data_IF_098218861785
#
_entry.id   IF_098218861785
#
_cell.length_a   1.000
_cell.length_b   1.000
_cell.length_c   1.000
_cell.angle_alpha   90.00
_cell.angle_beta   90.00
_cell.angle_gamma   90.00
#
_symmetry.space_group_name_H-M   'P 1'
#
loop_
_entity.id
_entity.type
_entity.pdbx_description
1 polymer ?
#
# COMPACT_ATOMS: atom_id res chain seq x y z
N UNK A 1 -25.81 -18.51 -77.10
CA UNK A 1 -26.94 -17.41 -76.99
C UNK A 1 -26.43 -16.81 -75.77
N UNK A 2 -25.60 -15.79 -75.19
CA UNK A 2 -24.33 -14.70 -76.36
C UNK A 2 -25.60 -13.26 -76.44
N UNK A 3 -25.38 -12.36 -76.10
CA UNK A 3 -26.32 -10.68 -75.95
C UNK A 3 -27.04 -10.68 -74.58
N UNK A 4 -26.67 -9.49 -74.32
CA UNK A 4 -26.09 -7.69 -74.37
C UNK A 4 -26.52 -6.85 -72.94
N UNK A 5 -25.42 -6.49 -72.74
CA UNK A 5 -24.67 -5.62 -72.77
C UNK A 5 -25.30 -4.38 -72.76
N UNK A 6 -25.14 -3.27 -71.19
CA UNK A 6 -24.81 -1.80 -70.70
C UNK A 6 -25.81 -0.75 -70.72
N UNK A 7 -24.90 -0.88 -69.20
CA UNK A 7 -25.43 0.73 -68.52
C UNK A 7 -26.64 1.70 -68.97
N UNK A 8 -27.54 1.73 -67.22
CA UNK A 8 -27.75 3.10 -66.98
C UNK A 8 -27.08 3.10 -65.53
N UNK A 9 -26.40 4.47 -65.30
CA UNK A 9 -25.83 4.90 -64.05
C UNK A 9 -26.70 5.45 -63.35
N UNK A 10 -27.03 5.09 -61.89
CA UNK A 10 -27.51 6.32 -61.08
C UNK A 10 -27.57 6.27 -59.31
N UNK A 11 -25.87 6.89 -59.38
CA UNK A 11 -25.56 7.31 -57.81
C UNK A 11 -27.20 7.03 -56.92
N UNK A 12 -26.55 6.14 -55.72
CA UNK A 12 -26.82 6.36 -54.38
C UNK A 12 -25.44 6.27 -53.70
N UNK A 13 -24.60 6.73 -52.95
CA UNK A 13 -23.18 6.92 -52.16
C UNK A 13 -24.31 6.33 -50.64
N UNK A 14 -24.67 5.67 -50.24
CA UNK A 14 -24.46 5.30 -48.53
C UNK A 14 -23.55 4.90 -47.82
N UNK A 15 -22.54 5.61 -47.94
CA UNK A 15 -20.88 4.75 -47.04
C UNK A 15 -21.76 4.63 -45.29
N UNK A 16 -22.38 3.58 -45.07
CA UNK A 16 -22.75 2.81 -43.81
C UNK A 16 -21.49 2.48 -43.31
N UNK A 17 -20.58 3.30 -42.93
CA UNK A 17 -19.31 3.25 -41.63
C UNK A 17 -20.02 2.44 -40.62
N UNK A 18 -20.34 1.22 -40.50
CA UNK A 18 -19.93 0.04 -39.10
C UNK A 18 -18.78 -0.14 -38.75
N UNK A 19 -18.18 1.23 -37.93
CA UNK A 19 -17.47 0.76 -37.02
C UNK A 19 -17.51 0.08 -36.10
N UNK A 20 -17.29 -1.11 -36.55
CA UNK A 20 -17.17 -2.24 -35.05
C UNK A 20 -16.78 -2.20 -34.01
N UNK A 21 -16.76 -1.29 -32.82
CA UNK A 21 -15.84 -1.24 -31.96
C UNK A 21 -15.23 -2.53 -31.32
N UNK A 22 -14.01 -3.01 -31.51
CA UNK A 22 -13.28 -3.75 -30.84
C UNK A 22 -13.03 -3.17 -29.55
N UNK A 23 -14.31 -4.26 -28.38
CA UNK A 23 -14.40 -4.02 -27.66
C UNK A 23 -12.91 -4.16 -26.85
N UNK A 24 -12.44 -3.02 -26.31
CA UNK A 24 -10.80 -3.29 -25.77
C UNK A 24 -11.13 -4.13 -24.62
N UNK A 25 -10.93 -5.54 -24.29
CA UNK A 25 -11.02 -6.29 -23.20
C UNK A 25 -10.44 -5.91 -21.70
N UNK A 26 -11.27 -5.22 -21.23
CA UNK A 26 -10.38 -5.24 -19.88
C UNK A 26 -9.92 -6.07 -19.03
N UNK A 27 -8.19 -6.44 -19.66
CA UNK A 27 -7.61 -7.11 -18.75
C UNK A 27 -7.43 -6.73 -17.43
N UNK A 28 -8.81 -6.38 -16.52
CA UNK A 28 -8.21 -6.36 -15.04
C UNK A 28 -7.42 -7.43 -14.80
N UNK A 29 -6.13 -7.43 -13.94
CA UNK A 29 -5.19 -8.10 -13.26
C UNK A 29 -5.38 -9.28 -12.46
N UNK A 30 -6.15 -10.71 -13.25
CA UNK A 30 -6.87 -11.89 -12.22
C UNK A 30 -5.57 -11.73 -11.13
N UNK A 31 -6.33 -11.58 -9.79
CA UNK A 31 -5.93 -11.53 -8.41
C UNK A 31 -6.22 -13.27 -8.50
N UNK A 32 -4.42 -13.72 -8.71
CA UNK A 32 -4.35 -14.81 -8.42
C UNK A 32 -4.42 -15.57 -7.29
N UNK A 33 -5.51 -16.29 -6.09
CA UNK A 33 -5.42 -16.29 -5.03
C UNK A 33 -4.15 -17.05 -4.92
N UNK A 34 -3.47 -16.73 -3.74
CA UNK A 34 -2.36 -16.91 -3.18
C UNK A 34 -2.44 -18.50 -2.67
N UNK A 35 -3.21 -19.22 -2.74
CA UNK A 35 -3.44 -20.61 -2.43
C UNK A 35 -2.64 -22.10 -2.55
N UNK A 36 -2.53 -22.94 -1.84
CA UNK A 36 -1.77 -23.57 -2.00
C UNK A 36 -1.29 -25.04 -1.12
N UNK A 37 -0.62 -25.76 -1.29
CA UNK A 37 -0.45 -26.89 -0.42
C UNK A 37 1.01 -26.42 0.08
N UNK A 38 1.65 -26.45 1.36
CA UNK A 38 2.83 -25.92 1.66
C UNK A 38 3.75 -27.25 0.91
N UNK A 39 4.51 -27.47 0.53
CA UNK A 39 5.81 -28.00 0.22
C UNK A 39 7.01 -27.54 0.78
N UNK A 40 7.54 -26.31 1.69
CA UNK A 40 8.31 -26.57 2.31
C UNK A 40 8.24 -25.28 3.33
N UNK A 41 8.56 -24.95 4.46
CA UNK A 41 8.48 -23.98 5.32
C UNK A 41 9.76 -23.45 6.23
N UNK A 42 10.09 -22.17 6.87
CA UNK A 42 11.19 -21.76 7.13
C UNK A 42 11.01 -20.70 7.83
N UNK A 43 11.26 -20.57 8.91
CA UNK A 43 11.20 -19.10 9.84
C UNK A 43 12.88 -18.10 9.45
N UNK A 44 12.91 -17.17 9.56
CA UNK A 44 13.72 -16.42 9.88
C UNK A 44 13.51 -14.86 9.90
N UNK A 45 14.33 -13.95 10.21
CA UNK A 45 13.75 -12.33 10.04
C UNK A 45 12.79 -11.83 10.33
N UNK A 46 11.96 -12.84 11.47
CA UNK A 46 10.69 -12.25 11.52
C UNK A 46 9.59 -12.75 10.77
N UNK A 47 9.74 -13.45 9.80
CA UNK A 47 8.95 -14.27 8.94
C UNK A 47 8.73 -15.34 8.71
N UNK A 48 7.70 -15.95 8.56
CA UNK A 48 7.92 -17.84 8.05
C UNK A 48 7.48 -17.67 6.51
N UNK A 49 8.55 -18.34 5.43
CA UNK A 49 8.40 -18.20 4.57
C UNK A 49 7.88 -19.68 3.94
N UNK A 50 6.57 -19.68 3.19
CA UNK A 50 6.05 -20.75 2.70
C UNK A 50 6.66 -20.91 1.38
N UNK A 51 6.96 -21.92 0.46
CA UNK A 51 6.57 -22.32 -0.85
C UNK A 51 5.41 -23.28 -0.93
N UNK A 52 4.61 -22.18 -1.53
CA UNK A 52 3.05 -23.08 -2.01
C UNK A 52 2.93 -23.68 -3.19
N UNK A 53 2.66 -25.14 -3.27
CA UNK A 53 2.07 -25.61 -4.84
C UNK A 53 0.29 -24.92 -5.27
N UNK A 54 0.42 -23.58 -6.36
CA UNK A 54 -0.16 -22.91 -6.88
C UNK A 54 -0.59 -23.59 -8.07
N UNK A 55 -1.60 -24.42 -7.93
CA UNK A 55 -1.95 -25.58 -9.57
C UNK A 55 -0.86 -25.90 -9.83
N UNK A 56 -0.34 -25.67 -10.77
CA UNK A 56 1.37 -26.47 -11.33
C UNK A 56 2.13 -25.74 -11.12
N UNK A 57 2.15 -24.28 -10.63
CA UNK A 57 3.22 -23.05 -10.41
C UNK A 57 3.56 -23.50 -9.09
N UNK A 58 4.86 -22.84 -8.31
CA UNK A 58 5.47 -22.91 -7.43
C UNK A 58 5.58 -21.52 -7.08
N UNK A 59 5.12 -20.97 -5.91
CA UNK A 59 5.33 -19.98 -5.66
C UNK A 59 5.82 -19.75 -3.99
N UNK A 60 6.77 -18.85 -3.95
CA UNK A 60 7.66 -18.36 -2.67
C UNK A 60 6.42 -17.25 -2.09
N UNK A 61 6.48 -17.48 -0.71
CA UNK A 61 5.36 -16.57 0.29
C UNK A 61 6.11 -16.19 1.49
N UNK A 62 6.01 -15.00 2.19
CA UNK A 62 6.44 -14.59 3.19
C UNK A 62 5.93 -14.00 4.08
N UNK A 63 5.15 -14.46 5.17
CA UNK A 63 3.84 -14.23 5.96
C UNK A 63 4.16 -13.74 7.67
N UNK A 64 3.64 -13.00 8.14
CA UNK A 64 4.35 -12.89 9.78
C UNK A 64 4.25 -14.33 10.12
N UNK A 65 5.30 -14.23 11.01
CA UNK A 65 5.65 -15.61 11.60
C UNK A 65 4.80 -16.26 12.32
N UNK A 66 4.33 -17.42 11.60
CA UNK A 66 3.50 -18.23 12.00
C UNK A 66 3.82 -19.78 11.90
N UNK A 67 3.15 -20.48 12.63
CA UNK A 67 3.19 -22.04 12.88
C UNK A 67 2.75 -22.94 11.12
N UNK A 68 3.25 -23.13 10.56
CA UNK A 68 2.78 -23.94 9.05
C UNK A 68 3.68 -25.46 8.96
N UNK A 69 3.14 -26.02 8.71
CA UNK A 69 3.62 -27.58 8.47
C UNK A 69 3.76 -27.77 7.20
N UNK A 70 4.67 -28.50 6.54
CA UNK A 70 4.60 -29.22 5.31
C UNK A 70 3.86 -29.88 5.03
N UNK A 71 3.02 -29.91 3.61
CA UNK A 71 2.04 -30.53 3.55
C UNK A 71 0.44 -29.94 3.60
N UNK A 72 0.72 -29.14 4.62
CA UNK A 72 -0.81 -28.14 5.29
C UNK A 72 -1.34 -27.47 4.15
N UNK A 73 -2.42 -27.12 3.88
CA UNK A 73 -2.82 -26.57 2.65
C UNK A 73 -3.06 -25.36 3.57
N UNK A 74 -2.93 -24.13 2.64
CA UNK A 74 -3.15 -22.74 2.97
C UNK A 74 -3.69 -21.64 1.93
N UNK A 75 -4.44 -20.60 2.18
CA UNK A 75 -4.71 -19.33 1.48
C UNK A 75 -4.77 -18.09 2.14
N UNK A 76 -3.43 -17.59 1.50
CA UNK A 76 -2.64 -16.88 2.29
C UNK A 76 -3.54 -15.68 1.51
N UNK A 77 -3.30 -14.20 2.45
CA UNK A 77 -4.37 -12.80 1.89
C UNK A 77 -3.43 -12.45 0.53
N UNK A 78 -4.27 -11.61 -0.27
CA UNK A 78 -3.37 -10.87 -1.33
C UNK A 78 -1.94 -10.27 -0.37
N UNK A 79 -1.06 -10.84 -1.44
CA UNK A 79 0.72 -10.07 -0.98
C UNK A 79 1.17 -9.13 -1.91
N UNK A 80 2.15 -8.89 -1.75
CA UNK A 80 3.20 -8.24 -2.60
C UNK A 80 4.13 -8.47 -3.07
N UNK A 81 4.70 -9.41 -4.56
CA UNK A 81 5.79 -9.83 -5.22
C UNK A 81 6.75 -8.70 -5.06
N UNK A 82 7.96 -9.51 -4.23
CA UNK A 82 9.43 -8.84 -4.22
C UNK A 82 10.36 -9.63 -5.21
N UNK A 83 10.88 -9.33 -6.26
CA UNK A 83 11.90 -9.90 -7.13
C UNK A 83 13.35 -9.43 -6.89
N UNK A 84 13.92 -10.89 -6.76
CA UNK A 84 15.58 -10.55 -6.06
C UNK A 84 15.88 -10.18 -4.88
N UNK A 85 14.89 -10.61 -3.93
CA UNK A 85 15.33 -10.56 -2.39
C UNK A 85 15.94 -11.35 -1.89
N UNK A 86 16.47 -11.17 -1.19
CA UNK A 86 17.70 -10.93 -0.61
C UNK A 86 17.17 -11.47 1.30
N UNK A 87 17.30 -12.42 1.96
CA UNK A 87 16.55 -12.50 3.24
C UNK A 87 17.73 -12.63 4.16
N UNK A 88 17.93 -11.69 5.05
CA UNK A 88 19.15 -12.03 5.78
C UNK A 88 19.05 -12.75 6.45
N UNK A 89 17.85 -13.23 7.49
CA UNK A 89 17.71 -14.03 8.20
C UNK A 89 17.70 -15.67 8.17
N UNK A 90 17.35 -15.56 6.53
CA UNK A 90 17.68 -16.97 6.34
C UNK A 90 19.11 -17.12 5.53
N UNK A 91 20.02 -16.27 5.26
CA UNK A 91 20.76 -16.09 4.16
C UNK A 91 20.90 -16.31 2.85
N UNK A 92 19.33 -16.16 2.32
CA UNK A 92 19.05 -16.78 0.97
C UNK A 92 18.44 -15.95 0.11
N UNK A 93 18.42 -16.17 -0.81
CA UNK A 93 18.14 -15.36 -2.45
C UNK A 93 16.72 -15.76 -3.05
N UNK A 94 16.27 -14.96 -2.89
CA UNK A 94 15.03 -15.69 -3.82
C UNK A 94 14.71 -14.41 -5.06
N UNK A 95 14.31 -15.52 -6.16
CA UNK A 95 14.15 -14.70 -7.22
C UNK A 95 12.86 -13.73 -7.24
N UNK A 96 11.69 -14.45 -6.86
CA UNK A 96 10.39 -14.23 -6.36
C UNK A 96 9.98 -14.60 -5.00
N UNK A 97 9.30 -13.57 -4.39
CA UNK A 97 8.83 -14.08 -3.58
C UNK A 97 7.42 -13.08 -3.26
N UNK A 98 6.03 -13.62 -2.43
CA UNK A 98 5.31 -12.52 -2.14
C UNK A 98 4.79 -12.60 -0.79
N UNK A 99 5.07 -11.10 -0.42
CA UNK A 99 5.26 -10.83 0.88
C UNK A 99 3.09 -10.59 1.29
N UNK A 100 2.49 -11.55 2.17
CA UNK A 100 1.27 -11.13 2.26
C UNK A 100 1.20 -11.04 3.41
N UNK A 101 -0.38 -10.59 3.83
CA UNK A 101 -0.34 -10.46 5.37
C UNK A 101 -0.40 -11.47 6.35
N UNK A 102 -0.78 -12.42 5.74
CA UNK A 102 -1.02 -13.78 6.73
C UNK A 102 -2.19 -14.65 5.62
N UNK A 103 -2.68 -15.45 6.64
CA UNK A 103 -3.52 -16.38 5.87
C UNK A 103 -4.70 -15.86 5.88
N UNK A 104 -5.83 -15.56 5.04
CA UNK A 104 -6.99 -15.55 4.64
C UNK A 104 -8.40 -15.91 5.59
N UNK A 105 -8.26 -16.72 6.24
CA UNK A 105 -9.54 -17.45 6.90
C UNK A 105 -8.98 -17.52 8.23
N UNK A 106 -8.00 -16.30 9.15
CA UNK A 106 -7.08 -16.11 10.52
C UNK A 106 -8.35 -16.07 11.61
N UNK A 107 -9.25 -17.18 11.92
CA UNK A 107 -10.21 -17.13 13.05
C UNK A 107 -8.63 -17.19 13.85
N UNK A 108 -8.49 -16.08 14.97
CA UNK A 108 -7.40 -16.21 16.15
C UNK A 108 -6.58 -17.04 16.33
N UNK A 109 -5.23 -16.45 16.14
CA UNK A 109 -4.03 -17.31 15.79
C UNK A 109 -3.54 -16.52 16.87
N UNK A 110 -3.84 -17.72 18.36
CA UNK A 110 -3.00 -17.06 19.73
C UNK A 110 -1.41 -17.07 19.11
N UNK A 111 -0.71 -16.01 19.75
CA UNK A 111 0.63 -15.99 19.76
C UNK A 111 1.00 -16.40 21.28
N UNK A 112 2.37 -17.22 20.44
CA UNK A 112 3.09 -17.94 22.41
C UNK A 112 3.66 -16.68 22.56
N UNK A 113 3.87 -16.55 24.13
CA UNK A 113 4.61 -16.12 24.53
C UNK A 113 6.42 -15.90 24.57
N UNK A 114 6.60 -17.01 24.28
CA UNK A 114 7.91 -17.58 23.35
C UNK A 114 8.23 -16.71 22.10
N UNK A 115 7.28 -16.46 21.21
CA UNK A 115 7.47 -15.58 20.47
C UNK A 115 7.78 -13.98 20.71
N UNK A 116 7.08 -13.55 21.52
CA UNK A 116 6.75 -12.08 22.12
C UNK A 116 8.62 -11.48 22.67
N UNK A 117 9.13 -12.37 23.33
CA UNK A 117 10.39 -12.70 23.52
C UNK A 117 11.57 -12.81 22.43
N UNK A 118 11.52 -13.51 21.38
CA UNK A 118 12.28 -13.57 20.43
C UNK A 118 12.35 -12.21 19.80
N UNK A 119 11.74 -11.05 19.87
CA UNK A 119 11.18 -9.74 19.02
C UNK A 119 12.10 -9.13 19.82
N UNK A 120 12.69 -9.25 20.72
CA UNK A 120 13.56 -8.49 21.69
C UNK A 120 15.40 -8.60 21.59
N UNK A 121 15.66 -9.63 21.02
CA UNK A 121 16.80 -10.02 21.32
C UNK A 121 17.26 -10.61 19.82
N UNK A 122 17.87 -9.12 18.58
CA UNK A 122 18.44 -9.36 17.78
C UNK A 122 18.01 -8.87 16.19
N UNK A 123 18.36 -6.94 16.65
CA UNK A 123 18.86 -6.84 15.38
C UNK A 123 19.05 -4.98 15.94
N UNK A 124 20.08 -4.34 16.21
CA UNK A 124 20.58 -3.25 15.77
C UNK A 124 20.34 -2.84 14.75
N UNK A 125 19.53 -1.68 14.35
CA UNK A 125 19.03 -1.23 12.61
C UNK A 125 17.58 -1.56 12.44
N UNK A 126 16.56 -1.67 13.40
CA UNK A 126 15.20 -1.20 13.36
C UNK A 126 15.60 0.36 13.04
N UNK A 127 14.62 1.20 11.89
CA UNK A 127 14.90 2.64 11.96
C UNK A 127 14.08 2.76 13.33
N UNK A 128 14.52 2.98 14.41
CA UNK A 128 14.56 3.72 15.91
C UNK A 128 14.15 5.09 15.18
N UNK A 129 13.05 5.41 15.44
CA UNK A 129 12.33 6.96 15.08
C UNK A 129 13.10 7.53 16.74
N UNK A 130 14.62 8.04 16.49
CA UNK A 130 15.64 9.01 16.67
C UNK A 130 16.17 9.89 15.70
N UNK A 131 16.28 11.17 15.68
CA UNK A 131 16.79 11.99 14.27
C UNK A 131 18.46 11.60 14.75
N UNK A 132 18.88 12.04 13.70
CA UNK A 132 20.14 12.28 12.98
C UNK A 132 20.84 11.11 12.48
N UNK A 133 21.41 11.36 10.99
CA UNK A 133 22.86 11.19 10.84
C UNK A 133 22.20 11.64 8.98
N UNK A 134 23.18 13.08 8.72
CA UNK A 134 24.56 13.15 7.59
C UNK A 134 23.47 12.56 6.28
N UNK A 135 22.96 13.55 5.69
CA UNK A 135 23.29 14.05 3.90
C UNK A 135 24.62 13.37 3.71
N UNK A 136 24.56 12.79 2.25
CA UNK A 136 25.62 12.89 1.31
C UNK A 136 25.01 13.03 0.19
N UNK A 137 25.47 14.35 -0.62
CA UNK A 137 25.11 15.30 -1.43
C UNK A 137 25.71 14.61 -3.06
N UNK A 138 24.70 15.07 -3.75
CA UNK A 138 24.67 15.18 -5.11
C UNK A 138 23.49 16.38 -5.95
N UNK A 139 24.22 17.53 -6.15
CA UNK A 139 24.31 18.70 -6.86
C UNK A 139 22.98 18.93 -7.22
N UNK A 140 22.78 20.18 -6.41
CA UNK A 140 21.92 21.37 -6.60
C UNK A 140 21.04 21.37 -7.73
N UNK A 141 20.02 21.46 -7.40
CA UNK A 141 18.60 22.57 -8.28
C UNK A 141 18.04 23.64 -6.66
N UNK A 142 18.20 24.83 -6.68
CA UNK A 142 18.27 25.52 -5.37
C UNK A 142 16.69 25.52 -4.67
N UNK A 143 16.83 24.97 -3.00
CA UNK A 143 15.66 24.61 -2.12
C UNK A 143 15.26 26.03 -1.88
N UNK A 144 13.87 26.66 -2.20
CA UNK A 144 12.63 27.06 -2.05
C UNK A 144 13.10 27.08 -0.08
N UNK A 145 13.05 28.42 0.90
CA UNK A 145 13.35 28.37 2.11
C UNK A 145 12.36 26.90 2.75
N UNK A 146 13.03 26.31 3.62
CA UNK A 146 12.43 25.36 4.66
C UNK A 146 11.60 26.54 5.67
N UNK A 147 9.67 25.87 5.41
CA UNK A 147 9.55 26.52 6.20
C UNK A 147 8.95 26.05 7.52
N UNK A 148 8.78 27.03 8.56
CA UNK A 148 8.83 27.08 10.15
C UNK A 148 8.07 25.56 10.51
N UNK A 149 8.70 24.82 11.25
CA UNK A 149 8.48 23.78 11.63
C UNK A 149 7.47 23.70 12.67
N UNK A 150 6.95 24.69 13.00
CA UNK A 150 5.19 24.57 14.27
C UNK A 150 4.26 25.27 13.81
N UNK A 151 3.61 25.84 12.95
CA UNK A 151 2.92 26.36 12.40
C UNK A 151 1.31 25.60 12.24
N UNK A 152 0.95 26.11 13.81
CA UNK A 152 -1.15 25.76 13.96
C UNK A 152 -1.60 25.70 11.89
N UNK A 153 -2.09 24.46 11.79
CA UNK A 153 -3.09 24.58 10.41
C UNK A 153 -4.53 24.93 11.03
N UNK A 154 -5.43 25.78 10.47
CA UNK A 154 -6.39 25.82 10.62
C UNK A 154 -7.08 24.37 10.01
N UNK A 155 -7.96 24.00 10.44
CA UNK A 155 -9.04 22.81 10.31
C UNK A 155 -9.65 22.93 9.08
N UNK A 156 -9.75 22.10 8.84
CA UNK A 156 -10.61 21.84 7.33
C UNK A 156 -12.01 22.06 7.31
N UNK A 157 -12.80 22.93 6.38
CA UNK A 157 -14.27 23.44 6.60
C UNK A 157 -14.66 21.92 5.20
N UNK A 158 -16.67 22.14 6.08
CA UNK A 158 -17.15 20.99 5.38
C UNK A 158 -17.42 19.44 5.69
N UNK A 159 -18.23 19.09 5.43
CA UNK A 159 -18.51 17.61 6.06
C UNK A 159 -17.57 16.82 6.44
N UNK A 160 -17.64 15.87 7.68
CA UNK A 160 -16.49 15.21 7.89
C UNK A 160 -14.94 15.52 7.90
N UNK A 161 -15.01 17.13 8.25
CA UNK A 161 -13.59 17.78 8.69
C UNK A 161 -13.24 17.69 10.31
N UNK A 162 -12.29 17.00 10.41
CA UNK A 162 -11.47 16.96 11.69
C UNK A 162 -10.27 17.13 11.62
N UNK A 163 -9.24 17.77 12.89
CA UNK A 163 -8.22 18.05 12.68
C UNK A 163 -7.41 16.58 12.93
N UNK A 164 -5.81 16.32 12.99
CA UNK A 164 -5.18 15.41 13.50
C UNK A 164 -5.51 14.74 14.89
N UNK A 165 -5.80 15.17 16.00
CA UNK A 165 -6.08 14.69 17.06
C UNK A 165 -6.94 13.92 16.83
N UNK A 166 -8.46 15.19 16.46
CA UNK A 166 -9.34 14.38 16.57
C UNK A 166 -9.91 13.54 15.85
N UNK A 167 -9.11 13.11 14.19
CA UNK A 167 -9.06 11.39 14.00
C UNK A 167 -8.68 10.74 14.69
N UNK A 168 -7.64 10.73 15.68
CA UNK A 168 -6.81 10.06 16.54
C UNK A 168 -8.38 9.66 17.29
N UNK A 169 -8.49 10.64 17.98
CA UNK A 169 -9.69 10.56 19.54
C UNK A 169 -10.83 9.76 18.81
N UNK A 170 -11.31 10.08 17.70
CA UNK A 170 -12.54 9.64 17.23
C UNK A 170 -12.02 8.37 16.32
N UNK A 171 -11.07 7.44 15.75
CA UNK A 171 -9.96 6.58 15.24
C UNK A 171 -11.68 5.36 15.07
N UNK A 172 -11.82 4.97 15.88
CA UNK A 172 -13.28 4.03 16.11
C UNK A 172 -14.68 4.22 15.76
N UNK A 173 -14.68 5.60 15.42
CA UNK A 173 -16.58 5.84 15.11
C UNK A 173 -16.32 6.16 13.77
N UNK A 174 -15.08 6.59 13.02
CA UNK A 174 -14.70 6.99 11.59
C UNK A 174 -13.64 5.83 10.59
N UNK A 175 -14.19 4.70 11.53
CA UNK A 175 -13.45 3.27 10.73
C UNK A 175 -14.57 3.09 9.32
N UNK A 176 -13.49 2.84 8.47
CA UNK A 176 -14.01 3.17 7.08
C UNK A 176 -15.10 4.34 6.67
N UNK A 177 -14.82 5.45 7.40
CA UNK A 177 -15.91 6.69 6.63
C UNK A 177 -14.68 7.72 5.87
N UNK A 178 -15.28 8.41 5.27
CA UNK A 178 -14.87 9.28 4.38
C UNK A 178 -14.53 10.39 5.37
N UNK A 179 -13.40 11.08 5.51
CA UNK A 179 -12.78 11.90 6.91
C UNK A 179 -11.36 13.06 5.97
N UNK A 180 -12.45 14.31 6.13
CA UNK A 180 -11.29 15.93 5.37
C UNK A 180 -10.31 15.98 6.39
N UNK A 181 -9.05 15.97 5.92
CA UNK A 181 -7.86 16.68 7.08
C UNK A 181 -7.38 17.64 6.53
N UNK A 182 -7.13 19.11 6.90
CA UNK A 182 -6.45 20.21 6.36
C UNK A 182 -5.03 19.88 7.22
N UNK A 183 -3.95 19.55 6.44
CA UNK A 183 -2.68 19.66 6.96
C UNK A 183 -1.42 20.16 6.53
N UNK A 184 -0.25 20.22 6.74
CA UNK A 184 1.33 20.72 6.19
C UNK A 184 1.34 19.34 5.98
N UNK A 185 2.37 19.34 4.66
CA UNK A 185 2.79 17.97 4.20
C UNK A 185 4.30 18.04 4.65
N UNK A 186 4.64 16.97 5.70
CA UNK A 186 5.85 16.82 5.85
C UNK A 186 7.10 15.65 5.60
N UNK A 187 6.05 14.44 4.60
CA UNK A 187 7.17 13.71 4.56
C UNK A 187 6.41 13.27 3.29
N UNK A 188 6.76 12.75 2.48
CA UNK A 188 6.27 11.88 0.88
C UNK A 188 7.22 10.95 0.68
N UNK A 189 6.64 9.67 0.69
CA UNK A 189 7.17 8.52 0.14
C UNK A 189 6.75 7.63 -0.96
N UNK A 190 7.08 7.71 -2.07
CA UNK A 190 6.66 7.36 -3.33
C UNK A 190 7.04 5.72 -3.28
N UNK A 191 5.80 4.99 -4.73
CA UNK A 191 6.63 3.48 -4.49
C UNK A 191 6.25 2.63 -3.69
N UNK A 192 5.60 2.63 -2.76
CA UNK A 192 5.19 1.58 -1.81
C UNK A 192 4.43 1.31 -1.74
N UNK A 193 4.02 0.14 -2.35
CA UNK A 193 2.68 -1.22 -2.37
C UNK A 193 2.01 -0.36 -3.55
N UNK A 194 2.56 0.07 -4.76
CA UNK A 194 2.13 0.85 -6.02
C UNK A 194 1.07 1.73 -5.63
N UNK A 195 1.15 2.88 -4.24
CA UNK A 195 1.00 4.00 -4.13
C UNK A 195 2.22 5.06 -3.14
N UNK A 196 1.60 6.25 -3.03
CA UNK A 196 2.30 6.70 -2.60
C UNK A 196 1.74 7.47 -0.98
N UNK A 197 3.10 7.04 0.19
CA UNK A 197 2.83 7.55 1.14
C UNK A 197 2.43 8.74 1.57
N UNK A 198 1.91 9.83 2.36
CA UNK A 198 2.41 11.47 2.51
C UNK A 198 1.90 11.49 4.42
N UNK A 199 2.55 11.34 4.74
CA UNK A 199 2.63 12.38 6.26
C UNK A 199 2.36 13.88 6.06
N UNK A 200 0.48 13.98 7.41
CA UNK A 200 0.68 15.38 7.50
C UNK A 200 0.54 15.78 8.59
N UNK A 201 0.87 16.98 9.18
CA UNK A 201 0.80 17.28 10.52
C UNK A 201 0.34 19.16 10.36
N UNK A 202 -0.65 19.02 11.59
CA UNK A 202 -1.83 20.42 11.78
C UNK A 202 -1.48 21.17 12.98
N UNK A 203 -0.37 20.22 13.79
CA UNK A 203 0.10 21.17 14.93
C UNK A 203 -1.22 20.92 15.77
N UNK A 204 -2.18 19.99 15.87
CA UNK A 204 -2.99 19.78 16.60
C UNK A 204 -2.58 18.43 17.97
N UNK A 205 -2.04 17.32 16.94
CA UNK A 205 -1.47 16.16 17.99
C UNK A 205 -0.60 16.55 18.79
N UNK A 206 0.13 15.36 19.49
CA UNK A 206 1.51 15.29 19.99
C UNK A 206 1.75 14.56 20.07
N UNK A 207 3.59 14.43 19.85
CA UNK A 207 4.38 13.66 19.69
C UNK A 207 4.76 12.69 20.99
N UNK A 208 4.30 13.27 22.15
CA UNK A 208 4.46 11.76 23.15
C UNK A 208 3.26 11.37 22.77
N UNK A 209 2.32 11.39 22.22
CA UNK A 209 1.29 10.92 22.39
C UNK A 209 1.25 9.25 20.94
N UNK A 210 2.11 10.28 19.78
CA UNK A 210 2.31 9.61 18.61
C UNK A 210 1.23 10.02 17.62
N UNK A 211 0.45 11.24 17.77
CA UNK A 211 -0.71 11.65 17.35
C UNK A 211 -0.34 12.89 16.21
N UNK A 212 0.95 13.41 16.83
CA UNK A 212 1.36 14.11 16.15
C UNK A 212 1.08 14.38 14.49
N UNK A 213 1.54 13.31 13.88
CA UNK A 213 1.36 13.06 12.33
C UNK A 213 0.16 12.38 12.16
N UNK A 214 -0.10 12.37 10.85
CA UNK A 214 -1.24 11.28 10.34
C UNK A 214 -0.77 11.15 8.89
N UNK A 215 -1.12 9.24 8.62
CA UNK A 215 -0.50 8.81 7.18
C UNK A 215 -1.56 8.42 6.58
N UNK A 216 -1.02 8.64 5.08
CA UNK A 216 -2.25 8.47 4.02
C UNK A 216 -1.53 8.02 3.07
N UNK A 217 -1.96 6.99 2.11
CA UNK A 217 -1.98 6.55 1.21
C UNK A 217 -2.68 7.14 -0.09
N UNK A 218 -2.21 7.31 -1.43
CA UNK A 218 -2.47 8.32 -2.50
C UNK A 218 -2.19 7.51 -3.61
N UNK A 219 -2.61 7.88 -4.48
CA UNK A 219 -1.83 7.50 -5.85
C UNK A 219 -1.50 9.29 -6.78
N UNK A 220 -1.51 10.40 -6.19
CA UNK A 220 -1.22 11.68 -6.70
C UNK A 220 -0.24 11.88 -6.03
N UNK A 221 0.47 13.04 -6.09
CA UNK A 221 1.56 13.46 -5.24
C UNK A 221 1.24 14.39 -4.69
N UNK A 222 1.17 15.17 -3.58
CA UNK A 222 1.29 16.74 -2.86
C UNK A 222 2.73 16.71 -2.73
N UNK A 223 3.57 18.14 -2.52
CA UNK A 223 4.47 18.65 -2.55
C UNK A 223 4.68 18.59 -0.98
N UNK A 224 6.22 18.67 -0.51
CA UNK A 224 6.85 18.66 1.24
C UNK A 224 6.64 20.04 0.75
N UNK A 225 6.17 20.77 2.38
CA UNK A 225 5.97 22.14 2.62
C UNK A 225 4.57 22.33 2.51
N UNK A 226 4.08 22.02 1.43
CA UNK A 226 2.46 22.43 0.78
C UNK A 226 1.38 22.29 1.71
N UNK A 227 0.77 23.02 2.02
CA UNK A 227 -0.62 22.89 2.96
C UNK A 227 -1.79 22.72 2.44
N UNK A 228 -2.32 21.72 2.69
CA UNK A 228 -2.90 20.69 1.85
C UNK A 228 -4.87 20.19 2.24
N UNK A 229 -5.65 20.34 1.79
CA UNK A 229 -6.36 19.33 1.94
C UNK A 229 -7.08 18.24 1.58
N UNK A 230 -7.01 17.31 2.32
CA UNK A 230 -6.70 15.88 2.15
C UNK A 230 -7.88 15.14 2.52
N UNK A 231 -9.09 14.32 1.26
CA UNK A 231 -10.41 13.41 2.03
C UNK A 231 -9.86 11.85 1.23
N UNK A 232 -9.94 10.85 2.42
CA UNK A 232 -10.05 9.97 1.96
C UNK A 232 -10.91 8.56 2.71
N UNK A 233 -10.79 7.69 3.36
CA UNK A 233 -11.12 6.54 3.98
C UNK A 233 -10.48 6.13 4.72
N UNK A 234 -10.98 6.45 6.47
CA UNK A 234 -10.19 6.24 7.17
C UNK A 234 -10.01 4.27 7.93
N UNK A 235 -8.61 4.04 7.88
CA UNK A 235 -8.67 3.05 8.75
C UNK A 235 -8.03 2.31 9.77
N UNK A 236 -8.38 1.93 10.46
CA UNK A 236 -7.83 1.56 11.85
C UNK A 236 -6.82 0.25 12.33
N UNK A 237 -6.30 0.11 13.33
CA UNK A 237 -5.42 -0.97 13.63
C UNK A 237 -5.17 -1.45 12.46
N UNK A 238 -4.52 -0.88 11.48
CA UNK A 238 -3.57 -1.83 10.22
C UNK A 238 -2.44 -2.36 10.35
N UNK A 239 -2.27 -3.32 10.05
CA UNK A 239 -1.25 -4.18 9.73
C UNK A 239 -0.55 -4.98 8.55
N UNK A 240 0.49 -4.24 8.30
CA UNK A 240 1.11 -4.72 7.07
C UNK A 240 2.40 -5.70 7.03
N UNK A 241 2.40 -6.35 8.44
CA UNK A 241 3.28 -6.91 8.80
C UNK A 241 4.43 -6.80 9.65
N UNK A 242 5.38 -7.42 10.22
CA UNK A 242 7.31 -6.83 10.38
C UNK A 242 7.14 -5.63 11.17
N UNK A 243 6.35 -5.47 12.16
CA UNK A 243 6.15 -3.81 12.84
C UNK A 243 5.56 -2.83 11.83
N UNK A 244 5.07 -2.45 10.93
CA UNK A 244 4.19 -2.06 10.19
C UNK A 244 2.96 -1.56 10.07
N UNK A 245 2.38 -1.33 11.49
CA UNK A 245 1.36 -1.04 12.32
C UNK A 245 0.94 0.24 12.21
N UNK A 246 -0.26 0.89 11.46
CA UNK A 246 -0.94 1.72 11.55
C UNK A 246 -1.97 2.02 12.82
N UNK A 247 -1.70 2.72 13.62
CA UNK A 247 -3.40 3.06 15.15
C UNK A 247 -4.32 3.62 13.53
N UNK A 248 -3.49 3.98 12.71
CA UNK A 248 -4.73 5.01 12.13
C UNK A 248 -4.30 5.34 10.56
N UNK A 249 -5.14 5.19 9.77
CA UNK A 249 -4.60 5.08 8.24
C UNK A 249 -5.44 5.51 7.53
N UNK A 250 -5.24 6.70 6.69
CA UNK A 250 -6.18 7.19 5.65
C UNK A 250 -5.52 6.68 4.25
N UNK A 251 -6.89 6.02 3.54
CA UNK A 251 -6.53 5.42 2.30
C UNK A 251 -7.23 5.80 1.35
N UNK A 252 -6.63 5.73 0.17
CA UNK A 252 -7.02 6.28 -1.17
C UNK A 252 -7.31 7.75 -1.44
N UNK A 253 -6.57 8.85 -0.59
CA UNK A 253 -6.54 10.06 -0.66
C UNK A 253 -6.25 10.53 -1.55
N UNK A 254 -6.98 11.84 -1.52
CA UNK A 254 -7.10 13.01 -3.09
C UNK A 254 -6.88 14.44 -2.17
N UNK A 255 -5.31 14.65 -2.52
CA UNK A 255 -5.39 16.42 -2.03
C UNK A 255 -5.38 17.28 -2.76
N UNK A 256 -5.71 18.40 -2.19
CA UNK A 256 -6.02 19.57 -2.66
C UNK A 256 -5.83 21.15 -2.14
N UNK A 257 -4.94 22.11 -2.43
CA UNK A 257 -4.06 23.46 -2.63
C UNK A 257 -5.64 23.73 -1.51
#
# INVERSE_FOLDING_TARGET
MKHLVKHLFLLIIFAVLTAQQVGAADTKPKEVPLSGKVLETMDGGGYTYVLLQNGPEKVWAAIPLTKVKVGQQLSLMPGFEMKNFTSKGLNRKFDKVIFSGGLANAEKIEMSPAAIKAVHQGVPGAPQNQAGAKAQAAKAEKPAPAAPKNQKVTKAKGPNAYTIAEIYAKSKKLEKKQVVVRGRVVRVSQKIMKKNWVHLEDGTGSKAKKTADLVFTTKNLPREGDVVTASGTLYNNLDFGSGYRYNVLIQDAKFRK
#
